data_IF_965064948253
#
_entry.id   IF_965064948253
#
_cell.length_a   1.000
_cell.length_b   1.000
_cell.length_c   1.000
_cell.angle_alpha   90.00
_cell.angle_beta   90.00
_cell.angle_gamma   90.00
#
_symmetry.space_group_name_H-M   'P 1'
#
loop_
_entity.id
_entity.type
_entity.pdbx_description
1 polymer ?
#
# COMPACT_ATOMS: atom_id res chain seq x y z
N UNK A 1 12.61 -3.92 -14.44
CA UNK A 1 13.70 -4.12 -14.35
C UNK A 1 14.18 -5.72 -15.26
N UNK A 2 13.45 -6.00 -16.41
CA UNK A 2 14.43 -7.00 -17.13
C UNK A 2 15.21 -7.00 -17.42
N UNK A 3 16.85 -7.37 -17.22
CA UNK A 3 17.95 -7.19 -17.84
C UNK A 3 18.46 -6.18 -17.47
N UNK A 4 17.86 -5.39 -16.73
CA UNK A 4 18.84 -4.01 -15.94
C UNK A 4 20.57 -4.79 -15.20
N UNK A 5 21.03 -4.47 -15.18
CA UNK A 5 22.09 -4.69 -14.03
C UNK A 5 22.79 -3.36 -13.16
N UNK A 6 22.96 -3.86 -11.72
CA UNK A 6 23.55 -2.36 -11.40
C UNK A 6 25.08 -2.81 -10.46
N UNK A 7 26.04 -1.96 -10.33
CA UNK A 7 27.02 -2.14 -9.75
C UNK A 7 27.09 -2.73 -8.42
N UNK A 8 25.88 -1.76 -7.51
CA UNK A 8 25.64 -2.34 -5.95
C UNK A 8 24.19 -2.21 -6.22
N UNK A 9 23.91 -3.59 -5.26
CA UNK A 9 22.35 -3.56 -5.26
C UNK A 9 21.94 -4.04 -3.59
N UNK A 10 21.28 -3.59 -3.15
CA UNK A 10 20.48 -3.70 -1.84
C UNK A 10 19.41 -4.44 -1.78
N UNK A 11 19.51 -5.33 -1.43
CA UNK A 11 18.14 -6.02 -1.15
C UNK A 11 17.33 -5.98 0.52
N UNK A 12 16.69 -5.25 1.19
CA UNK A 12 15.80 -5.49 2.06
C UNK A 12 14.54 -6.61 2.16
N UNK A 13 15.17 -7.46 3.00
CA UNK A 13 14.46 -8.17 3.40
C UNK A 13 13.37 -8.53 4.19
N UNK A 14 11.95 -8.22 3.65
CA UNK A 14 10.81 -8.34 4.41
C UNK A 14 10.11 -9.42 5.14
N UNK A 15 11.07 -10.70 4.87
CA UNK A 15 10.36 -12.04 4.69
C UNK A 15 9.94 -12.65 3.82
N UNK A 16 10.18 -12.20 2.45
CA UNK A 16 10.08 -12.94 1.16
C UNK A 16 10.05 -14.49 1.15
N UNK A 17 10.43 -15.13 2.15
CA UNK A 17 10.37 -16.55 1.82
C UNK A 17 8.57 -17.32 2.08
N UNK A 18 8.33 -16.54 2.44
CA UNK A 18 6.69 -16.70 2.56
C UNK A 18 6.01 -16.12 1.10
N UNK A 19 5.50 -17.66 0.46
CA UNK A 19 4.54 -17.24 -0.52
C UNK A 19 3.22 -16.43 -0.16
N UNK A 20 2.66 -15.85 -0.69
CA UNK A 20 1.39 -15.70 -0.91
C UNK A 20 0.20 -16.76 -0.74
N UNK A 21 -0.72 -16.43 -0.63
CA UNK A 21 -2.11 -17.82 -0.27
C UNK A 21 -2.37 -18.22 -1.45
N UNK A 22 -2.03 -17.56 -3.01
CA UNK A 22 -2.10 -18.12 -4.51
C UNK A 22 -1.23 -17.99 -5.24
N UNK A 23 0.31 -17.66 -4.64
CA UNK A 23 1.22 -18.06 -5.07
C UNK A 23 2.22 -19.05 -4.85
N UNK A 24 2.97 -19.73 -6.63
CA UNK A 24 3.43 -20.43 -6.39
C UNK A 24 4.74 -20.82 -5.23
N UNK A 25 5.12 -21.73 -4.63
CA UNK A 25 5.77 -21.64 -3.63
C UNK A 25 7.36 -21.45 -3.79
N UNK A 26 7.58 -21.70 -5.49
CA UNK A 26 8.97 -21.33 -5.37
C UNK A 26 9.38 -19.57 -6.07
N UNK A 27 8.27 -18.79 -5.84
CA UNK A 27 8.44 -17.42 -6.17
C UNK A 27 8.96 -16.96 -5.78
N UNK A 28 9.38 -16.32 -4.35
CA UNK A 28 9.76 -15.86 -3.47
C UNK A 28 10.97 -16.31 -3.85
N UNK A 29 12.07 -17.47 -4.05
CA UNK A 29 12.72 -17.73 -4.38
C UNK A 29 13.29 -17.57 -5.76
N UNK A 30 12.61 -17.67 -6.57
CA UNK A 30 12.55 -16.77 -7.97
C UNK A 30 12.96 -15.39 -8.21
N UNK A 31 12.10 -14.33 -7.34
CA UNK A 31 12.06 -13.03 -6.59
C UNK A 31 13.88 -12.74 -6.40
N UNK A 32 14.16 -13.58 -5.24
CA UNK A 32 15.36 -13.50 -4.03
C UNK A 32 16.12 -13.36 -5.71
N UNK A 33 16.39 -14.70 -6.61
CA UNK A 33 17.70 -14.87 -7.06
C UNK A 33 17.84 -13.75 -8.12
N UNK A 34 16.52 -13.32 -8.76
CA UNK A 34 16.05 -12.08 -9.82
C UNK A 34 17.55 -11.29 -9.26
N UNK A 35 16.70 -10.63 -7.87
CA UNK A 35 17.03 -9.53 -7.29
C UNK A 35 18.95 -9.97 -7.44
N UNK A 36 19.26 -10.86 -6.70
CA UNK A 36 20.74 -10.95 -6.57
C UNK A 36 21.67 -11.07 -7.31
N UNK A 37 21.04 -11.53 -8.76
CA UNK A 37 21.63 -11.22 -10.29
C UNK A 37 21.85 -9.94 -10.74
N UNK A 38 21.44 -9.25 -10.22
CA UNK A 38 21.38 -7.78 -11.04
C UNK A 38 22.47 -7.19 -10.44
N UNK A 39 23.16 -7.79 -9.35
CA UNK A 39 24.65 -7.09 -8.64
C UNK A 39 25.72 -7.46 -10.19
N UNK A 40 26.50 -6.31 -10.18
CA UNK A 40 27.89 -6.74 -10.62
C UNK A 40 28.57 -7.00 -9.96
N UNK A 41 28.96 -5.96 -8.88
CA UNK A 41 30.20 -5.83 -8.29
C UNK A 41 29.83 -6.20 -6.89
N UNK A 42 28.64 -5.59 -6.18
CA UNK A 42 28.45 -5.68 -4.51
C UNK A 42 27.02 -6.11 -4.51
N UNK A 43 26.59 -6.70 -3.60
CA UNK A 43 25.54 -7.54 -2.70
C UNK A 43 25.39 -7.04 -1.65
N UNK A 44 24.41 -6.45 -0.71
CA UNK A 44 24.09 -6.11 0.48
C UNK A 44 22.90 -6.64 0.44
N UNK A 45 23.02 -8.02 1.83
CA UNK A 45 21.19 -8.00 1.85
C UNK A 45 20.70 -7.85 3.35
N UNK A 46 20.08 -6.99 3.52
CA UNK A 46 19.56 -6.89 4.78
C UNK A 46 18.54 -7.48 5.38
N UNK A 47 18.43 -8.30 6.48
CA UNK A 47 17.29 -9.29 6.77
C UNK A 47 17.57 -9.21 8.88
N UNK A 48 16.46 -9.97 9.32
CA UNK A 48 16.03 -9.69 10.16
C UNK A 48 16.44 -10.48 10.81
N UNK A 49 16.42 -11.54 10.61
CA UNK A 49 17.22 -13.11 10.72
C UNK A 49 18.08 -13.73 9.76
N UNK A 50 18.38 -15.02 10.14
CA UNK A 50 18.97 -15.78 9.14
C UNK A 50 18.19 -16.64 8.05
N UNK A 51 18.35 -16.18 6.74
CA UNK A 51 17.77 -15.98 5.62
C UNK A 51 18.52 -17.46 4.84
N UNK A 52 17.25 -18.65 4.64
CA UNK A 52 17.16 -19.80 3.95
C UNK A 52 17.60 -20.14 2.55
N UNK A 53 17.86 -18.74 1.83
CA UNK A 53 18.67 -18.40 0.73
C UNK A 53 19.96 -18.13 0.36
N UNK A 54 20.55 -17.61 1.69
CA UNK A 54 21.62 -17.10 2.07
C UNK A 54 22.76 -18.63 2.51
N UNK A 55 23.90 -18.81 1.80
CA UNK A 55 24.78 -19.37 2.25
C UNK A 55 24.98 -18.93 3.62
N UNK A 56 25.26 -19.80 4.31
CA UNK A 56 25.91 -19.85 5.51
C UNK A 56 27.22 -19.58 6.04
N UNK A 57 27.86 -20.35 5.29
CA UNK A 57 29.72 -20.31 4.81
C UNK A 57 29.99 -20.49 3.66
N UNK A 58 30.09 -19.14 3.21
CA UNK A 58 30.97 -18.56 2.09
C UNK A 58 32.13 -17.75 2.06
N UNK A 59 33.39 -18.29 1.85
CA UNK A 59 34.66 -16.96 1.94
C UNK A 59 34.69 -15.78 1.67
N UNK A 60 33.40 -15.23 0.80
CA UNK A 60 32.96 -14.02 -0.07
C UNK A 60 31.74 -13.49 0.48
N UNK A 61 30.91 -14.29 1.65
CA UNK A 61 30.37 -13.85 2.42
C UNK A 61 30.56 -12.73 3.73
N UNK A 62 30.47 -11.49 3.87
CA UNK A 62 30.71 -11.11 4.88
C UNK A 62 29.59 -10.78 5.55
N UNK A 63 29.13 -11.69 6.89
CA UNK A 63 27.85 -11.03 7.75
C UNK A 63 28.24 -10.27 8.95
N UNK A 64 27.46 -9.29 8.57
CA UNK A 64 27.46 -8.55 10.20
C UNK A 64 26.02 -8.19 10.79
N UNK A 65 26.89 -8.62 12.16
CA UNK A 65 25.30 -8.48 13.35
C UNK A 65 25.10 -6.42 13.49
N UNK A 66 24.12 -5.92 13.10
CA UNK A 66 23.97 -5.05 13.77
C UNK A 66 23.05 -5.13 15.02
N UNK A 67 23.10 -4.48 16.59
CA UNK A 67 22.60 -4.50 17.14
C UNK A 67 21.93 -3.46 16.83
N UNK A 68 20.78 -2.54 17.04
CA UNK A 68 19.98 -1.33 17.32
C UNK A 68 20.33 -0.96 18.48
N UNK A 69 21.04 0.19 18.68
CA UNK A 69 20.85 1.10 20.23
C UNK A 69 19.80 1.59 20.17
N UNK A 70 18.67 0.90 21.06
CA UNK A 70 17.45 0.74 21.56
C UNK A 70 17.24 2.79 21.89
N UNK A 71 18.63 3.29 22.27
CA UNK A 71 18.34 4.90 22.74
C UNK A 71 18.77 5.39 21.11
N UNK A 72 18.90 4.93 20.41
CA UNK A 72 19.56 5.88 19.44
C UNK A 72 18.45 6.09 18.40
N UNK A 73 17.37 5.64 17.79
CA UNK A 73 16.55 5.80 17.29
C UNK A 73 15.26 5.46 17.89
N UNK A 74 14.93 7.76 17.79
CA UNK A 74 13.53 7.67 18.11
C UNK A 74 12.78 6.88 17.24
N UNK A 75 11.07 6.61 17.64
CA UNK A 75 10.32 5.95 16.33
C UNK A 75 10.42 6.81 15.23
N UNK A 76 9.95 6.55 14.14
CA UNK A 76 9.83 7.22 12.84
C UNK A 76 8.89 8.23 12.86
N UNK A 77 9.26 9.63 12.92
CA UNK A 77 8.39 10.82 13.24
C UNK A 77 7.03 11.03 12.00
N UNK A 78 7.47 10.08 11.54
CA UNK A 78 6.50 10.36 10.18
C UNK A 78 6.70 8.70 9.60
N UNK A 79 5.65 8.54 8.64
CA UNK A 79 5.33 7.14 8.12
C UNK A 79 4.44 6.98 7.11
N UNK A 80 4.26 6.49 5.90
CA UNK A 80 3.71 6.14 4.97
C UNK A 80 3.36 5.14 4.81
N UNK A 81 1.97 5.46 4.56
CA UNK A 81 0.93 3.62 4.28
C UNK A 81 0.00 4.00 3.05
N UNK A 82 -0.08 2.96 2.17
CA UNK A 82 -1.33 2.96 0.91
C UNK A 82 -1.92 2.41 1.69
N UNK A 83 -3.15 3.23 1.24
CA UNK A 83 -4.66 2.64 1.52
C UNK A 83 -4.82 1.34 0.81
N UNK A 84 -4.91 0.17 0.96
CA UNK A 84 -5.65 -0.85 0.09
C UNK A 84 -6.83 -0.97 0.06
N UNK A 85 -7.46 -1.27 -1.16
CA UNK A 85 -9.02 -1.31 -1.85
C UNK A 85 -9.65 -1.48 -0.82
N UNK A 86 -8.85 -2.71 0.20
CA UNK A 86 -10.14 -3.44 1.32
C UNK A 86 -10.41 -2.10 2.37
N UNK A 87 -9.29 -1.15 2.59
CA UNK A 87 -9.53 -0.37 3.28
C UNK A 87 -10.27 1.40 3.26
N UNK A 88 -11.10 0.62 1.57
CA UNK A 88 -11.83 1.95 1.00
C UNK A 88 -13.32 1.44 0.99
N UNK A 89 -14.63 2.22 1.39
CA UNK A 89 -15.74 2.16 0.14
C UNK A 89 -15.44 2.24 -1.13
N UNK A 90 -15.62 1.19 -1.83
CA UNK A 90 -15.52 1.31 -3.25
C UNK A 90 -17.27 1.69 -3.81
N UNK A 91 -18.06 1.30 -2.58
CA UNK A 91 -19.55 1.80 -3.11
C UNK A 91 -19.79 3.46 -2.69
N UNK A 92 -18.95 3.58 -2.37
CA UNK A 92 -19.16 5.10 -1.68
C UNK A 92 -19.96 6.30 -2.37
N UNK A 93 -19.41 6.07 -3.66
CA UNK A 93 -20.34 6.77 -4.80
C UNK A 93 -21.26 6.09 -5.81
N UNK A 94 -21.30 4.88 -5.87
CA UNK A 94 -22.22 4.36 -6.21
C UNK A 94 -23.90 4.56 -5.39
N UNK A 95 -23.67 4.57 -4.02
CA UNK A 95 -24.96 4.88 -3.47
C UNK A 95 -25.16 5.97 -3.45
N UNK A 96 -24.73 7.76 -4.25
CA UNK A 96 -25.37 8.24 -4.24
C UNK A 96 -25.73 8.69 -5.56
N UNK A 97 -27.02 9.62 -5.20
CA UNK A 97 -28.03 9.44 -6.31
C UNK A 97 -27.34 11.00 -7.13
N UNK A 98 -27.28 11.29 -8.15
CA UNK A 98 -27.35 11.84 -9.59
C UNK A 98 -26.83 13.25 -9.15
N UNK A 99 -27.25 14.28 -8.86
CA UNK A 99 -26.94 15.80 -8.36
C UNK A 99 -26.44 15.62 -7.03
N UNK A 100 -25.68 14.69 -6.16
CA UNK A 100 -24.63 14.64 -4.96
C UNK A 100 -23.50 15.22 -5.22
N UNK A 101 -23.31 16.55 -4.32
CA UNK A 101 -21.88 16.84 -4.51
C UNK A 101 -20.95 16.41 -4.60
N UNK A 102 -20.66 15.25 -3.77
CA UNK A 102 -19.77 14.61 -3.93
C UNK A 102 -19.19 14.04 -5.30
N UNK A 103 -19.91 13.98 -6.16
CA UNK A 103 -20.14 13.27 -7.53
C UNK A 103 -19.27 14.22 -8.25
N UNK A 104 -19.53 15.60 -8.19
CA UNK A 104 -18.86 16.55 -9.21
C UNK A 104 -17.47 16.42 -8.30
N UNK A 105 -16.90 16.68 -7.16
CA UNK A 105 -15.58 16.67 -6.62
C UNK A 105 -15.08 14.88 -7.26
N UNK A 106 -15.53 13.97 -7.32
CA UNK A 106 -14.87 13.31 -7.61
C UNK A 106 -14.33 13.05 -8.90
N UNK A 107 -15.25 13.69 -9.95
CA UNK A 107 -15.48 13.94 -11.71
C UNK A 107 -13.60 14.92 -11.69
N UNK A 108 -13.91 15.90 -10.98
CA UNK A 108 -12.88 16.84 -10.79
C UNK A 108 -11.00 16.55 -10.40
N UNK A 109 -11.32 15.26 -9.75
CA UNK A 109 -10.29 14.67 -8.96
C UNK A 109 -9.21 14.49 -9.89
N UNK A 110 -7.92 14.09 -9.19
CA UNK A 110 -6.77 13.32 -10.24
C UNK A 110 -6.08 13.18 -9.25
N UNK A 111 -5.08 11.83 -9.68
CA UNK A 111 -4.01 11.30 -9.36
C UNK A 111 -3.02 12.41 -9.22
N UNK A 112 -3.01 12.12 -7.43
CA UNK A 112 -1.95 13.14 -6.87
C UNK A 112 -2.12 14.36 -6.81
N UNK A 113 -3.52 14.47 -6.06
CA UNK A 113 -4.07 15.87 -5.68
C UNK A 113 -3.94 15.51 -4.50
N UNK A 114 -4.11 16.64 -3.21
CA UNK A 114 -3.73 16.34 -2.01
C UNK A 114 -5.63 15.94 -1.49
N UNK A 115 -5.37 15.38 -0.57
CA UNK A 115 -6.38 14.69 0.27
C UNK A 115 -6.16 14.97 1.71
N UNK A 116 -7.16 15.30 2.44
CA UNK A 116 -7.44 15.10 3.87
C UNK A 116 -8.28 14.27 4.23
N UNK A 117 -8.18 13.44 5.58
CA UNK A 117 -8.80 12.76 6.23
C UNK A 117 -9.51 13.52 7.59
N UNK A 118 -11.08 13.27 7.51
CA UNK A 118 -11.86 13.67 8.60
C UNK A 118 -12.96 12.80 8.83
N UNK A 119 -13.14 12.80 10.07
CA UNK A 119 -14.20 12.04 11.43
C UNK A 119 -15.37 12.16 11.23
N UNK A 120 -16.07 12.13 10.50
CA UNK A 120 -17.81 12.48 10.43
C UNK A 120 -18.49 11.25 10.64
N UNK A 121 -19.78 11.31 11.60
CA UNK A 121 -20.91 10.63 12.03
C UNK A 121 -20.25 9.28 12.20
N UNK A 122 -19.23 9.11 12.90
CA UNK A 122 -18.67 7.93 13.10
C UNK A 122 -17.72 6.80 11.57
N UNK A 123 -17.70 7.78 10.88
CA UNK A 123 -17.15 7.66 9.95
C UNK A 123 -15.51 8.44 9.31
N UNK A 124 -15.08 7.79 8.62
CA UNK A 124 -13.71 8.68 8.10
C UNK A 124 -13.81 8.41 6.72
N UNK A 125 -14.16 9.98 6.18
CA UNK A 125 -14.24 10.44 4.95
C UNK A 125 -12.71 11.07 4.23
N UNK A 126 -12.87 10.81 3.23
CA UNK A 126 -11.44 11.47 2.10
C UNK A 126 -11.72 12.67 1.70
N UNK A 127 -11.26 13.99 1.72
CA UNK A 127 -11.92 15.54 1.29
C UNK A 127 -11.22 15.87 0.64
N UNK A 128 -11.36 16.50 -0.66
CA UNK A 128 -10.17 17.51 -1.24
C UNK A 128 -10.20 18.96 -0.18
N UNK A 129 -8.72 19.87 -0.73
CA UNK A 129 -8.58 20.71 -0.15
C UNK A 129 -9.63 22.32 -0.12
N UNK A 130 -10.69 22.00 -0.80
CA UNK A 130 -12.27 22.58 -0.10
C UNK A 130 -13.30 21.67 0.50
N UNK A 131 -12.96 21.25 1.21
CA UNK A 131 -13.25 20.16 1.91
C UNK A 131 -15.04 18.90 1.12
N UNK A 132 -14.62 19.15 0.18
CA UNK A 132 -15.83 18.31 -0.65
C UNK A 132 -15.50 16.83 -0.19
N UNK A 133 -16.12 16.24 -0.44
CA UNK A 133 -16.53 14.51 -0.01
C UNK A 133 -16.16 14.26 -1.44
N UNK A 134 -14.61 13.11 -1.35
CA UNK A 134 -14.00 12.54 -2.39
C UNK A 134 -14.70 11.03 -2.14
N UNK A 135 -14.51 10.65 -0.85
CA UNK A 135 -14.79 8.93 -0.08
C UNK A 135 -14.99 8.83 0.93
N UNK A 136 -15.51 7.68 1.26
CA UNK A 136 -14.57 7.23 2.56
C UNK A 136 -14.05 5.67 2.54
N UNK A 137 -13.41 5.91 4.03
CA UNK A 137 -13.14 4.69 4.26
C UNK A 137 -13.94 3.75 4.62
N UNK A 138 -13.71 2.28 4.51
CA UNK A 138 -14.47 1.37 4.90
C UNK A 138 -14.83 1.11 6.38
N UNK A 139 -16.21 0.28 6.71
CA UNK A 139 -16.37 0.85 8.30
C UNK A 139 -15.59 0.48 9.03
N UNK A 140 -14.51 -0.67 9.02
CA UNK A 140 -13.50 -1.71 9.67
C UNK A 140 -12.30 -0.41 9.71
N UNK A 141 -11.84 0.72 9.42
CA UNK A 141 -11.10 1.40 9.23
C UNK A 141 -10.87 1.89 10.55
N UNK A 142 -9.39 1.78 10.98
CA UNK A 142 -9.08 2.17 11.85
C UNK A 142 -7.52 3.07 11.69
N UNK A 143 -7.65 4.42 12.21
CA UNK A 143 -6.06 4.54 11.81
C UNK A 143 -4.92 4.00 12.64
N UNK A 144 -3.86 3.98 12.34
CA UNK A 144 -2.86 4.04 13.35
C UNK A 144 -2.37 4.22 14.79
N UNK A 145 -2.69 3.82 16.07
CA UNK A 145 -2.68 4.21 17.29
C UNK A 145 -1.39 5.24 17.34
N UNK A 146 -2.05 5.96 18.47
CA UNK A 146 -1.12 7.55 18.78
C UNK A 146 -0.58 8.13 17.05
N UNK A 147 -0.72 8.11 15.83
CA UNK A 147 -0.34 8.50 14.57
C UNK A 147 -2.04 9.67 14.39
N UNK A 148 -1.24 11.29 14.02
CA UNK A 148 -2.15 11.95 13.72
C UNK A 148 -1.83 11.86 11.77
N UNK A 149 -2.95 12.17 11.29
CA UNK A 149 -2.83 12.58 9.70
C UNK A 149 -2.32 13.55 9.49
N UNK A 150 -1.18 13.87 8.44
CA UNK A 150 -0.40 14.65 8.29
C UNK A 150 -0.99 15.11 6.92
N UNK A 151 -0.72 14.66 5.97
CA UNK A 151 -1.27 14.74 4.37
C UNK A 151 -1.05 13.50 3.81
N UNK A 152 -2.21 13.40 2.76
CA UNK A 152 -2.22 12.13 1.55
C UNK A 152 -2.33 12.85 0.11
N UNK A 153 -2.29 11.80 -0.58
CA UNK A 153 -2.36 11.85 -1.76
C UNK A 153 -3.35 11.07 -2.49
N UNK A 154 -4.24 10.95 -3.76
CA UNK A 154 -4.64 10.15 -4.39
C UNK A 154 -3.66 9.22 -5.26
N UNK A 155 -3.54 7.83 -5.23
CA UNK A 155 -2.72 7.20 -5.83
C UNK A 155 -3.26 6.91 -6.80
N UNK A 156 -4.80 6.58 -6.83
CA UNK A 156 -5.23 5.92 -8.09
C UNK A 156 -6.85 6.44 -7.62
N UNK A 157 -7.43 6.33 -8.95
CA UNK A 157 -9.31 6.59 -9.14
C UNK A 157 -9.37 5.47 -9.83
N UNK A 158 -10.58 4.97 -9.32
CA UNK A 158 -10.92 3.13 -10.26
C UNK A 158 -12.45 3.44 -9.87
N UNK A 159 -12.34 2.58 -11.55
CA UNK A 159 -13.84 2.70 -12.01
C UNK A 159 -14.81 1.92 -11.92
N UNK A 160 -15.85 1.67 -11.03
CA UNK A 160 -16.50 0.79 -10.18
C UNK A 160 -17.75 0.45 -11.24
N UNK A 161 -18.39 -0.77 -10.98
CA UNK A 161 -19.83 -1.25 -11.98
C UNK A 161 -20.37 -1.93 -10.81
N UNK A 162 -21.52 -1.79 -11.11
CA UNK A 162 -22.94 -2.50 -10.15
C UNK A 162 -22.49 -4.06 -10.09
N UNK A 163 -21.60 -4.69 -11.08
CA UNK A 163 -21.39 -6.06 -11.22
C UNK A 163 -19.99 -6.25 -10.77
N UNK A 164 -19.14 -5.27 -10.12
CA UNK A 164 -18.14 -5.63 -9.41
C UNK A 164 -17.96 -5.74 -8.01
N UNK A 165 -19.45 -5.59 -8.08
CA UNK A 165 -19.97 -5.69 -6.35
C UNK A 165 -20.92 -7.01 -5.85
N UNK A 166 -20.82 -7.27 -4.70
CA UNK A 166 -21.78 -8.23 -3.96
C UNK A 166 -23.10 -8.14 -4.19
N UNK A 167 -23.69 -9.10 -5.35
CA UNK A 167 -25.12 -8.78 -5.35
C UNK A 167 -26.31 -8.50 -4.22
N UNK A 168 -26.23 -8.82 -3.39
CA UNK A 168 -26.75 -8.83 -2.22
C UNK A 168 -26.86 -7.42 -1.46
N UNK A 169 -26.00 -6.54 -2.38
CA UNK A 169 -25.60 -4.84 -1.81
C UNK A 169 -26.60 -3.83 -3.26
N UNK A 170 -26.60 -4.41 -4.42
CA UNK A 170 -27.02 -4.15 -5.72
C UNK A 170 -27.96 -3.01 -5.73
N UNK A 171 -29.39 -3.56 -4.53
CA UNK A 171 -30.01 -2.86 -4.21
C UNK A 171 -30.18 -1.26 -3.65
N UNK A 172 -28.93 -1.02 -2.89
CA UNK A 172 -28.24 -0.16 -2.46
C UNK A 172 -27.42 0.84 -3.29
N UNK A 173 -27.40 0.35 -4.49
CA UNK A 173 -26.37 1.08 -5.56
C UNK A 173 -27.27 1.80 -6.78
N UNK A 174 -27.24 2.98 -6.57
CA UNK A 174 -28.28 3.82 -7.33
C UNK A 174 -27.10 4.03 -8.59
N UNK A 175 -26.66 3.65 -9.46
CA UNK A 175 -25.69 4.12 -10.54
C UNK A 175 -25.23 2.74 -10.93
N UNK A 176 -25.23 2.44 -12.31
CA UNK A 176 -24.29 1.08 -12.64
C UNK A 176 -22.81 1.30 -12.58
N UNK A 177 -22.80 2.18 -12.93
CA UNK A 177 -20.80 3.04 -13.10
C UNK A 177 -20.50 4.00 -12.14
N UNK A 178 -19.44 4.17 -11.73
CA UNK A 178 -18.90 5.00 -10.83
C UNK A 178 -17.23 5.43 -10.43
N UNK A 179 -17.20 6.04 -9.87
CA UNK A 179 -15.74 6.12 -9.74
C UNK A 179 -15.07 6.68 -8.50
#
# INVERSE_FOLDING_TARGET
AKGLEFDDVVILDGGWERPSRNEDQDAPLRLFYVAMTRARRNLIVMSNDNHEYLPTHSPFVIKRRVIPDPVCFPGPRRYFQSAEMSMVDLSFAGRKGHSHPALDAIKEARVGDPVTLVQEYGHWHLTDSSCRSLGRMAKNFTPPANAKFVLGKIAAILRMRKEDGQEAFHHMLKRDSWE
#
